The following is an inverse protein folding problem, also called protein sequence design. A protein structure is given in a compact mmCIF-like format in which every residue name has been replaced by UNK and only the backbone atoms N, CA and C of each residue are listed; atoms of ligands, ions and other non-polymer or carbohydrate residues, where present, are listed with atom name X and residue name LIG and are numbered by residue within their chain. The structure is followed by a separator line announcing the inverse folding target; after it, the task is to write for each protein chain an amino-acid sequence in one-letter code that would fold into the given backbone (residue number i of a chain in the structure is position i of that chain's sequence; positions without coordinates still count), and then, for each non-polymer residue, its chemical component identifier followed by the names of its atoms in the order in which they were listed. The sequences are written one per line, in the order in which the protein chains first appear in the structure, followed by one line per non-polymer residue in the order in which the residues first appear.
data_IF_760329577649
#
_entry.id   IF_760329577649
#
_cell.length_a   1.000
_cell.length_b   1.000
_cell.length_c   1.000
_cell.angle_alpha   90.00
_cell.angle_beta   90.00
_cell.angle_gamma   90.00
#
_symmetry.space_group_name_H-M   'P 1'
#
loop_
_entity.id
_entity.type
_entity.pdbx_description
1 polymer ?
#
# COMPACT_ATOMS: atom_id res chain seq x y z
N UNK A 1 -14.77 -6.07 -59.74
CA UNK A 1 -14.38 -7.22 -59.78
C UNK A 1 -14.25 -7.58 -57.86
N UNK A 2 -15.92 -7.85 -57.68
CA UNK A 2 -16.08 -8.07 -55.80
C UNK A 2 -16.16 -9.39 -55.75
N UNK A 3 -15.74 -9.64 -54.36
CA UNK A 3 -15.65 -11.36 -53.71
C UNK A 3 -15.92 -10.76 -52.83
N UNK A 4 -16.98 -11.64 -52.82
CA UNK A 4 -17.80 -11.29 -51.30
C UNK A 4 -17.48 -13.18 -50.43
N UNK A 5 -16.62 -12.89 -49.99
CA UNK A 5 -17.10 -14.54 -48.80
C UNK A 5 -17.77 -14.71 -47.62
N UNK A 6 -18.40 -15.07 -48.01
CA UNK A 6 -19.34 -15.77 -47.17
C UNK A 6 -18.89 -16.76 -46.07
N UNK A 7 -18.65 -16.54 -44.76
CA UNK A 7 -18.80 -17.60 -44.27
C UNK A 7 -19.61 -17.58 -43.07
N UNK A 8 -20.15 -19.21 -42.99
CA UNK A 8 -20.82 -19.85 -42.13
C UNK A 8 -20.08 -20.28 -40.77
N UNK A 9 -20.53 -20.78 -39.87
CA UNK A 9 -19.92 -22.16 -39.23
C UNK A 9 -20.27 -21.32 -37.63
N UNK A 10 -20.94 -21.80 -36.73
CA UNK A 10 -20.34 -22.00 -35.17
C UNK A 10 -19.65 -22.86 -34.88
N UNK A 11 -19.29 -23.59 -33.63
CA UNK A 11 -20.35 -23.92 -32.63
C UNK A 11 -20.41 -23.73 -31.40
N UNK A 12 -21.55 -24.23 -30.81
CA UNK A 12 -22.24 -24.13 -29.61
C UNK A 12 -21.06 -24.96 -28.64
N UNK A 13 -21.07 -24.11 -27.38
CA UNK A 13 -20.27 -24.53 -26.23
C UNK A 13 -21.22 -25.40 -25.35
N UNK A 14 -21.21 -26.46 -24.63
CA UNK A 14 -22.08 -26.68 -24.04
C UNK A 14 -22.31 -26.59 -22.25
N UNK A 15 -23.06 -25.83 -21.71
CA UNK A 15 -22.98 -25.58 -20.19
C UNK A 15 -22.71 -26.80 -19.32
N UNK A 16 -21.89 -27.52 -18.94
CA UNK A 16 -21.24 -28.14 -18.08
C UNK A 16 -21.89 -27.98 -16.67
N UNK A 17 -23.06 -28.53 -16.37
CA UNK A 17 -23.26 -28.81 -14.38
C UNK A 17 -22.72 -29.39 -14.16
N UNK A 18 -21.73 -28.83 -12.73
CA UNK A 18 -21.04 -29.87 -11.88
C UNK A 18 -21.93 -29.53 -10.51
N UNK A 19 -22.14 -31.26 -9.43
CA UNK A 19 -23.38 -31.47 -8.87
C UNK A 19 -22.83 -31.36 -7.51
N UNK A 20 -23.64 -31.60 -6.51
CA UNK A 20 -23.98 -31.03 -5.33
C UNK A 20 -22.98 -32.07 -4.33
N UNK A 21 -22.45 -31.72 -3.49
CA UNK A 21 -21.72 -32.12 -1.93
C UNK A 21 -22.49 -31.07 -1.12
N UNK A 22 -23.10 -31.75 0.37
CA UNK A 22 -22.68 -33.23 0.32
C UNK A 22 -22.78 -32.84 2.42
N UNK A 23 -23.61 -33.10 2.98
CA UNK A 23 -23.21 -33.21 4.72
C UNK A 23 -22.00 -33.52 5.16
N UNK A 24 -21.49 -32.37 6.43
CA UNK A 24 -20.76 -33.25 7.32
C UNK A 24 -20.91 -32.69 8.36
N UNK A 25 -21.56 -33.83 9.30
CA UNK A 25 -22.23 -33.43 10.49
C UNK A 25 -20.85 -33.25 11.59
N UNK A 26 -21.17 -32.11 12.08
CA UNK A 26 -19.98 -31.65 13.35
C UNK A 26 -20.38 -32.95 14.37
N UNK A 27 -19.57 -33.49 15.19
CA UNK A 27 -19.89 -34.39 16.54
C UNK A 27 -19.52 -33.64 17.72
N UNK A 28 -20.63 -33.59 18.45
CA UNK A 28 -20.62 -32.94 20.04
C UNK A 28 -19.18 -33.57 20.50
N UNK A 29 -18.87 -32.84 21.85
CA UNK A 29 -17.95 -33.91 22.26
C UNK A 29 -19.15 -33.51 24.09
N UNK A 30 -19.50 -34.43 24.53
CA UNK A 30 -20.30 -34.71 25.91
C UNK A 30 -18.94 -34.42 26.93
N UNK A 31 -19.69 -33.48 27.87
CA UNK A 31 -19.37 -34.35 29.20
C UNK A 31 -18.10 -33.72 29.73
N UNK A 32 -18.21 -32.54 31.24
CA UNK A 32 -17.88 -32.55 32.29
C UNK A 32 -17.99 -30.87 32.91
N UNK A 33 -18.94 -31.70 34.21
CA UNK A 33 -19.59 -30.70 34.94
C UNK A 33 -18.08 -30.73 36.25
N UNK A 34 -17.93 -29.62 36.99
CA UNK A 34 -18.00 -30.20 38.35
C UNK A 34 -18.18 -28.70 39.42
N UNK A 35 -19.71 -29.78 40.25
CA UNK A 35 -19.42 -29.22 41.05
C UNK A 35 -20.07 -27.47 41.79
N UNK A 36 -20.95 -27.26 42.01
CA UNK A 36 -21.93 -26.20 43.16
C UNK A 36 -20.93 -26.11 44.47
N UNK A 37 -20.24 -25.71 44.76
CA UNK A 37 -20.41 -25.08 46.30
C UNK A 37 -20.88 -24.16 46.74
N UNK A 38 -21.92 -24.67 47.57
CA UNK A 38 -23.20 -23.63 48.38
C UNK A 38 -22.47 -23.23 49.66
N UNK A 39 -22.31 -21.71 49.48
CA UNK A 39 -22.22 -21.01 50.83
C UNK A 39 -23.36 -19.90 51.05
N UNK A 40 -24.02 -21.16 52.06
CA UNK A 40 -24.99 -20.12 52.83
C UNK A 40 -24.20 -18.88 53.59
N UNK A 41 -24.70 -18.05 53.25
CA UNK A 41 -25.04 -16.74 54.31
C UNK A 41 -26.22 -16.17 54.51
N UNK A 42 -26.99 -16.96 55.01
CA UNK A 42 -28.52 -15.76 55.30
C UNK A 42 -27.85 -14.61 56.33
N UNK A 43 -28.06 -13.35 55.50
CA UNK A 43 -28.58 -11.99 56.36
C UNK A 43 -30.03 -12.16 56.19
N UNK A 44 -31.05 -12.14 56.99
CA UNK A 44 -32.61 -11.30 57.34
C UNK A 44 -32.23 -10.17 57.38
N UNK A 45 -32.01 -9.41 56.83
CA UNK A 45 -32.62 -7.93 56.66
C UNK A 45 -34.11 -7.36 56.12
N UNK A 46 -35.42 -7.82 57.31
CA UNK A 46 -36.30 -7.29 56.67
C UNK A 46 -36.28 -6.12 56.87
N UNK A 47 -36.65 -5.44 55.77
CA UNK A 47 -36.65 -4.03 55.04
C UNK A 47 -38.28 -3.85 54.72
N UNK A 48 -39.40 -3.25 55.29
CA UNK A 48 -40.66 -3.46 55.07
C UNK A 48 -40.13 -2.43 53.97
N UNK A 49 -40.82 -3.01 52.56
CA UNK A 49 -40.93 -2.33 51.72
C UNK A 49 -42.15 -1.65 51.57
N UNK A 50 -42.53 -0.20 51.78
CA UNK A 50 -43.24 0.13 51.43
C UNK A 50 -43.23 0.80 50.46
N UNK A 51 -44.01 -0.60 49.12
CA UNK A 51 -44.03 -0.20 47.55
C UNK A 51 -45.26 0.55 48.20
N UNK A 52 -44.57 2.25 47.32
CA UNK A 52 -45.28 3.01 46.64
C UNK A 52 -45.09 2.50 45.15
N UNK A 53 -45.81 2.07 44.60
CA UNK A 53 -46.56 1.08 43.48
C UNK A 53 -46.21 2.90 42.75
N UNK A 54 -44.96 3.41 42.11
CA UNK A 54 -44.62 4.00 41.10
C UNK A 54 -45.67 3.18 39.46
N UNK A 55 -46.39 4.08 39.04
CA UNK A 55 -46.80 3.24 38.08
C UNK A 55 -45.72 3.01 37.03
N UNK A 56 -46.26 1.64 36.97
CA UNK A 56 -44.91 1.02 35.82
C UNK A 56 -44.39 1.58 34.81
N UNK A 57 -45.35 2.67 34.16
CA UNK A 57 -45.60 4.12 33.42
C UNK A 57 -44.69 5.12 33.44
N UNK A 58 -44.14 5.29 34.36
CA UNK A 58 -43.01 6.46 35.07
C UNK A 58 -42.14 5.71 34.60
N UNK A 59 -41.49 4.81 34.80
CA UNK A 59 -40.55 3.65 34.61
C UNK A 59 -39.84 3.85 33.46
N UNK A 60 -40.72 3.09 32.75
CA UNK A 60 -40.72 3.19 31.27
C UNK A 60 -40.59 4.02 30.48
N UNK A 61 -41.59 5.13 31.27
CA UNK A 61 -41.23 6.57 30.19
C UNK A 61 -39.63 7.17 30.73
N UNK A 62 -39.31 7.13 31.96
CA UNK A 62 -38.00 7.33 31.71
C UNK A 62 -36.83 6.88 31.38
N UNK A 63 -37.28 5.35 31.60
CA UNK A 63 -35.97 4.71 30.28
C UNK A 63 -36.06 5.11 28.78
N UNK A 64 -37.02 5.31 28.29
CA UNK A 64 -37.65 5.57 26.83
C UNK A 64 -36.82 7.05 26.56
N UNK A 65 -36.91 7.92 27.45
CA UNK A 65 -36.63 9.21 27.12
C UNK A 65 -34.94 9.68 28.12
N UNK A 66 -34.31 8.76 28.62
CA UNK A 66 -32.78 8.41 28.61
C UNK A 66 -32.44 7.66 27.42
N UNK A 67 -32.95 6.59 27.04
CA UNK A 67 -32.86 5.93 25.51
C UNK A 67 -32.57 7.40 25.01
N UNK A 68 -33.52 8.10 24.16
CA UNK A 68 -33.90 9.38 23.36
C UNK A 68 -32.21 10.39 23.80
N UNK A 69 -32.07 10.29 24.97
CA UNK A 69 -31.42 11.53 25.00
C UNK A 69 -29.94 10.79 25.31
N UNK A 70 -29.45 9.27 25.36
CA UNK A 70 -28.41 8.66 24.59
C UNK A 70 -27.83 8.56 23.28
N UNK A 71 -28.88 8.36 22.73
CA UNK A 71 -28.97 8.29 21.60
C UNK A 71 -28.83 9.82 20.69
N UNK A 72 -29.51 10.51 20.92
CA UNK A 72 -29.61 11.99 21.27
C UNK A 72 -27.86 12.86 20.78
N UNK A 73 -27.78 12.35 22.11
CA UNK A 73 -26.09 12.76 22.66
C UNK A 73 -25.13 12.08 21.48
N UNK A 74 -25.40 10.93 21.68
CA UNK A 74 -24.46 10.26 20.51
C UNK A 74 -24.40 10.71 19.17
N UNK A 75 -25.44 10.91 18.66
CA UNK A 75 -26.25 11.68 16.97
C UNK A 75 -25.03 13.33 17.65
N UNK A 76 -25.57 13.77 18.27
CA UNK A 76 -25.02 15.10 18.33
C UNK A 76 -23.17 15.37 18.79
N UNK A 77 -22.60 14.58 19.44
CA UNK A 77 -20.98 13.55 19.66
C UNK A 77 -20.74 13.06 18.36
N UNK A 78 -21.42 12.55 18.13
CA UNK A 78 -21.03 11.92 16.18
C UNK A 78 -21.03 12.97 15.23
N UNK A 79 -21.92 13.60 15.45
CA UNK A 79 -21.84 14.84 14.26
C UNK A 79 -20.94 15.98 14.88
N UNK A 80 -20.14 15.82 15.91
CA UNK A 80 -18.47 16.16 16.31
C UNK A 80 -17.82 15.85 15.13
N UNK A 81 -17.49 16.26 14.34
CA UNK A 81 -16.05 15.69 13.09
C UNK A 81 -15.16 15.68 14.13
N UNK A 82 -14.55 14.83 14.43
CA UNK A 82 -13.06 14.27 14.93
C UNK A 82 -12.13 15.41 14.40
N UNK A 83 -11.48 16.10 14.66
CA UNK A 83 -10.26 16.89 14.27
C UNK A 83 -9.26 15.99 13.59
N UNK A 84 -9.06 15.90 12.35
CA UNK A 84 -7.87 14.79 11.78
C UNK A 84 -6.66 15.16 12.24
N UNK A 85 -5.88 13.65 12.60
CA UNK A 85 -4.81 13.98 13.38
C UNK A 85 -3.92 14.53 12.13
N UNK A 86 -3.64 15.72 12.30
CA UNK A 86 -2.19 16.35 11.13
C UNK A 86 -1.98 17.76 11.51
N UNK A 87 -0.57 17.97 11.25
CA UNK A 87 0.00 19.58 11.16
C UNK A 87 -1.33 20.33 10.45
N UNK A 88 -1.34 21.70 10.71
CA UNK A 88 -2.32 22.62 9.55
C UNK A 88 -1.44 22.82 8.63
N UNK A 89 -1.98 22.87 7.70
CA UNK A 89 -1.51 23.72 5.89
C UNK A 89 -1.03 24.85 6.77
N UNK A 90 0.20 25.38 6.78
CA UNK A 90 1.54 26.53 6.48
C UNK A 90 0.19 27.89 5.77
N UNK A 91 -0.10 28.59 6.56
CA UNK A 91 -0.55 29.46 5.35
C UNK A 91 0.08 30.88 6.11
N UNK A 92 1.44 30.84 6.74
CA UNK A 92 1.64 32.53 6.96
C UNK A 92 2.88 32.44 5.84
N UNK A 93 3.77 33.66 5.91
CA UNK A 93 4.56 33.59 5.11
C UNK A 93 5.85 33.04 4.55
N UNK A 94 6.04 32.59 5.96
CA UNK A 94 7.56 31.46 6.72
C UNK A 94 7.26 30.52 5.80
N UNK A 95 5.92 29.73 6.26
CA UNK A 95 5.33 28.48 6.27
C UNK A 95 5.40 28.34 4.57
N UNK A 96 5.17 29.51 4.22
CA UNK A 96 4.56 29.14 2.51
C UNK A 96 6.02 29.26 1.56
N UNK A 97 6.97 30.16 2.39
CA UNK A 97 8.54 30.18 2.01
C UNK A 97 9.00 28.97 2.07
N UNK A 98 8.65 28.33 3.47
CA UNK A 98 9.42 26.93 3.80
C UNK A 98 9.00 25.47 3.14
N UNK A 99 7.68 26.07 2.43
CA UNK A 99 6.88 24.86 1.25
C UNK A 99 7.52 24.84 0.19
N UNK A 100 7.90 25.82 -0.40
CA UNK A 100 8.80 26.01 -1.54
C UNK A 100 10.14 25.80 -1.50
N UNK A 101 10.59 26.02 -0.65
CA UNK A 101 12.05 25.79 -0.33
C UNK A 101 12.29 24.27 0.06
N UNK A 102 11.25 23.44 0.51
CA UNK A 102 10.89 22.24 0.76
C UNK A 102 11.19 21.38 -0.83
N UNK A 103 10.66 21.80 -1.29
CA UNK A 103 9.93 21.66 -2.87
C UNK A 103 11.09 21.92 -3.58
N UNK A 104 11.37 22.83 -3.98
CA UNK A 104 13.17 22.97 -5.10
C UNK A 104 14.29 22.07 -4.15
N UNK A 105 14.09 21.82 -2.62
CA UNK A 105 15.42 20.82 -1.95
C UNK A 105 15.35 19.73 -2.58
N UNK A 106 13.72 19.14 -2.81
CA UNK A 106 13.49 17.69 -3.40
C UNK A 106 13.63 17.90 -4.76
N UNK A 107 13.69 18.86 -4.87
CA UNK A 107 13.76 18.38 -6.82
C UNK A 107 15.03 18.37 -7.19
N UNK A 108 16.10 18.87 -6.19
CA UNK A 108 17.31 19.15 -6.19
C UNK A 108 18.27 17.67 -6.09
N UNK A 109 17.73 17.32 -5.34
CA UNK A 109 17.91 16.01 -4.12
C UNK A 109 17.32 14.45 -5.38
N UNK A 110 16.22 14.62 -5.92
CA UNK A 110 16.01 13.85 -7.12
C UNK A 110 16.69 13.98 -8.35
N UNK A 111 17.18 15.30 -8.77
CA UNK A 111 17.98 15.57 -9.89
C UNK A 111 19.60 14.99 -9.31
N UNK A 112 19.76 14.97 -8.25
CA UNK A 112 21.00 14.48 -7.99
C UNK A 112 21.23 12.83 -7.67
N UNK A 113 20.06 12.27 -7.16
CA UNK A 113 20.02 11.17 -7.25
C UNK A 113 19.95 10.07 -8.78
N UNK A 114 18.79 11.22 -9.71
CA UNK A 114 19.35 10.42 -10.72
C UNK A 114 20.26 10.63 -11.35
N UNK A 115 20.98 11.61 -11.81
CA UNK A 115 21.85 11.77 -12.00
C UNK A 115 23.29 10.43 -11.74
N UNK A 116 23.11 10.28 -10.37
CA UNK A 116 24.26 9.19 -9.39
C UNK A 116 23.45 8.12 -9.92
N UNK A 117 22.65 7.74 -10.46
CA UNK A 117 22.21 6.48 -10.75
C UNK A 117 22.20 5.32 -11.87
N UNK A 118 22.55 4.54 -11.88
CA UNK A 118 22.93 3.53 -12.93
C UNK A 118 22.33 3.71 -14.30
N UNK A 119 22.53 3.38 -15.53
CA UNK A 119 21.93 3.17 -16.19
C UNK A 119 20.74 1.87 -16.31
N UNK A 120 21.03 0.93 -15.64
CA UNK A 120 19.92 0.12 -15.39
C UNK A 120 19.00 0.37 -14.40
N UNK A 121 19.14 0.87 -13.62
CA UNK A 121 18.61 2.05 -12.28
C UNK A 121 17.64 2.72 -12.81
N UNK A 122 17.76 4.07 -14.23
CA UNK A 122 17.23 4.34 -14.73
C UNK A 122 16.24 4.02 -15.72
N UNK A 123 17.18 3.27 -15.88
CA UNK A 123 15.81 2.12 -17.34
C UNK A 123 14.71 0.96 -16.25
N UNK A 124 14.91 0.81 -15.22
CA UNK A 124 14.19 -0.16 -14.86
C UNK A 124 12.99 1.04 -14.42
N UNK A 125 13.66 1.96 -13.58
CA UNK A 125 13.01 3.22 -12.83
C UNK A 125 11.46 3.66 -14.23
N UNK A 126 12.28 3.95 -15.40
CA UNK A 126 11.22 4.50 -16.32
C UNK A 126 10.43 3.36 -16.87
N UNK A 127 10.63 1.80 -16.84
CA UNK A 127 9.74 0.87 -16.76
C UNK A 127 9.05 0.69 -15.99
N UNK A 128 9.21 0.20 -14.41
CA UNK A 128 7.91 0.08 -13.58
C UNK A 128 7.80 1.00 -12.44
N UNK A 129 8.25 1.96 -12.84
CA UNK A 129 7.65 3.65 -12.04
C UNK A 129 7.40 4.58 -12.41
N UNK A 130 7.27 4.93 -13.90
CA UNK A 130 6.61 5.82 -14.53
C UNK A 130 5.33 6.01 -15.29
N UNK A 131 4.78 6.60 -15.47
CA UNK A 131 3.20 6.72 -16.31
C UNK A 131 3.22 6.06 -17.65
N UNK A 132 4.64 5.95 -17.73
CA UNK A 132 4.43 4.44 -19.09
C UNK A 132 4.05 3.27 -19.12
N UNK A 133 4.30 2.78 -17.79
CA UNK A 133 3.73 1.42 -17.24
C UNK A 133 2.63 1.07 -17.32
N UNK A 134 1.44 2.86 -17.18
CA UNK A 134 0.06 2.32 -16.74
C UNK A 134 -1.12 2.82 -18.45
N UNK A 135 0.43 3.46 -19.05
CA UNK A 135 -0.47 3.45 -20.20
C UNK A 135 -0.66 2.36 -21.34
N UNK A 136 -2.14 1.74 -22.08
CA UNK A 136 -1.97 0.86 -22.70
C UNK A 136 -1.01 0.80 -24.02
N UNK A 137 -0.27 -0.30 -24.43
CA UNK A 137 0.86 0.15 -25.51
C UNK A 137 0.13 0.23 -26.54
N UNK A 138 -1.36 0.14 -26.83
CA UNK A 138 -2.23 0.59 -28.36
C UNK A 138 -2.80 2.02 -28.11
N UNK A 139 -2.20 3.05 -26.94
CA UNK A 139 -3.10 4.04 -27.00
C UNK A 139 -1.81 5.18 -27.12
N UNK A 140 -0.42 5.35 -26.45
CA UNK A 140 0.71 5.74 -26.82
C UNK A 140 1.71 5.03 -27.18
N UNK A 141 2.72 6.16 -28.03
CA UNK A 141 3.99 5.39 -28.26
C UNK A 141 4.66 5.81 -27.22
N UNK A 142 5.48 4.79 -27.00
CA UNK A 142 5.99 4.98 -25.25
C UNK A 142 7.44 6.49 -25.45
N UNK A 143 7.66 6.24 -26.41
CA UNK A 143 8.93 7.27 -26.68
C UNK A 143 8.74 8.86 -26.99
N UNK A 144 7.31 8.81 -27.00
CA UNK A 144 6.47 10.26 -26.85
C UNK A 144 6.32 10.82 -25.13
N UNK A 145 6.28 9.92 -24.45
CA UNK A 145 5.92 10.30 -22.58
C UNK A 145 6.99 10.75 -22.36
N UNK A 146 6.77 11.86 -22.26
CA UNK A 146 7.98 12.89 -21.27
C UNK A 146 8.48 11.78 -19.96
N UNK A 147 10.14 12.23 -19.84
CA UNK A 147 10.97 11.45 -19.05
C UNK A 147 10.32 12.27 -17.33
N UNK A 148 9.57 11.24 -16.25
CA UNK A 148 8.95 11.84 -15.52
C UNK A 148 10.14 12.73 -14.59
N UNK A 149 11.03 12.56 -14.68
CA UNK A 149 12.02 13.55 -13.78
C UNK A 149 11.98 14.19 -14.54
N UNK A 150 12.33 14.88 -15.48
CA UNK A 150 12.30 15.93 -16.32
C UNK A 150 11.04 16.61 -15.79
N UNK A 151 9.51 15.56 -16.01
CA UNK A 151 8.77 16.70 -16.26
C UNK A 151 8.37 17.13 -14.65
N UNK A 152 8.71 16.70 -13.51
CA UNK A 152 8.65 17.05 -12.32
C UNK A 152 9.19 18.58 -12.10
N UNK A 153 10.17 17.89 -12.33
CA UNK A 153 11.79 19.06 -11.99
C UNK A 153 11.48 20.49 -12.67
N UNK A 154 11.61 20.04 -14.38
CA UNK A 154 11.72 21.04 -15.21
C UNK A 154 10.39 22.13 -16.16
N UNK A 155 9.45 21.22 -15.44
CA UNK A 155 7.97 21.72 -15.96
C UNK A 155 7.55 22.08 -15.25
N UNK A 156 7.05 20.79 -13.69
CA UNK A 156 6.09 21.50 -12.51
C UNK A 156 6.94 22.66 -11.75
N UNK A 157 8.04 21.76 -10.89
CA UNK A 157 8.85 22.87 -10.07
C UNK A 157 9.42 24.15 -10.12
N UNK A 158 10.23 23.99 -12.03
CA UNK A 158 10.09 25.10 -12.42
C UNK A 158 8.78 26.07 -12.44
N UNK A 159 7.54 25.53 -12.93
CA UNK A 159 6.52 26.95 -13.73
C UNK A 159 5.93 26.93 -11.31
N UNK A 160 6.12 26.54 -10.55
CA UNK A 160 5.40 27.12 -9.38
C UNK A 160 6.42 27.98 -8.85
N UNK A 161 8.10 27.79 -9.17
CA UNK A 161 8.41 28.58 -8.38
C UNK A 161 8.85 29.68 -9.31
N UNK A 162 8.25 30.20 -10.66
CA UNK A 162 8.31 31.21 -11.62
C UNK A 162 6.77 31.56 -11.32
N UNK A 163 5.54 31.33 -10.70
CA UNK A 163 4.33 31.53 -10.48
C UNK A 163 4.37 32.64 -9.09
N UNK A 164 3.29 33.51 -9.16
CA UNK A 164 3.56 35.03 -8.30
C UNK A 164 3.20 33.71 -6.53
N UNK A 165 3.98 34.63 -5.96
CA UNK A 165 3.96 34.36 -4.77
C UNK A 165 2.54 34.88 -4.03
N UNK A 166 2.08 34.01 -3.51
CA UNK A 166 0.67 34.54 -2.59
C UNK A 166 1.20 35.70 -1.76
N UNK A 167 0.10 36.74 -2.05
CA UNK A 167 0.66 38.36 -1.26
C UNK A 167 0.20 37.76 0.12
N UNK A 168 0.29 38.78 0.95
CA UNK A 168 0.03 39.26 2.05
C UNK A 168 -1.28 39.14 2.16
N UNK A 169 -1.78 40.12 1.63
CA UNK A 169 -3.62 40.00 1.53
C UNK A 169 -4.50 39.30 0.51
N UNK A 170 -3.57 37.56 0.14
CA UNK A 170 -4.15 36.59 -0.35
C UNK A 170 -5.00 35.83 0.42
N UNK A 171 -6.15 35.28 -0.26
CA UNK A 171 -6.94 34.80 0.27
C UNK A 171 -6.46 33.13 1.44
N UNK A 172 -6.99 33.21 2.42
CA UNK A 172 -6.56 32.17 3.19
C UNK A 172 -6.06 30.34 2.22
N UNK A 173 -7.84 30.33 1.35
CA UNK A 173 -7.26 29.56 0.87
C UNK A 173 -6.84 29.29 -0.23
N UNK A 174 -6.26 30.72 -0.92
CA UNK A 174 -5.35 30.87 -2.11
C UNK A 174 -3.82 30.53 -1.50
N UNK A 175 -3.23 30.63 -0.16
CA UNK A 175 -2.47 30.71 0.63
C UNK A 175 -2.46 29.08 0.82
N UNK A 176 -3.35 28.20 1.70
CA UNK A 176 -3.27 26.98 1.43
C UNK A 176 -3.18 25.92 0.58
N UNK A 177 -4.04 26.29 -1.24
CA UNK A 177 -3.81 25.92 -2.28
C UNK A 177 -2.28 25.54 -2.94
N UNK A 178 -1.82 27.45 -2.33
CA UNK A 178 -0.13 27.21 -3.16
C UNK A 178 0.63 25.87 -1.78
N UNK A 179 0.48 25.91 -0.97
CA UNK A 179 1.33 25.56 0.02
C UNK A 179 0.78 23.87 -0.44
N UNK A 180 -0.14 23.53 -0.29
CA UNK A 180 -0.76 22.24 -0.83
C UNK A 180 -0.39 21.89 -2.01
N UNK A 181 -0.09 22.85 -3.20
CA UNK A 181 0.69 22.27 -4.43
C UNK A 181 2.24 21.79 -4.31
N UNK A 182 2.97 22.79 -3.39
CA UNK A 182 4.21 22.33 -2.87
C UNK A 182 4.42 21.23 -2.06
N UNK A 183 3.75 21.37 -1.78
CA UNK A 183 3.87 19.83 -0.32
C UNK A 183 3.75 18.73 -1.15
N UNK A 184 2.21 18.71 -2.05
CA UNK A 184 1.93 17.46 -2.84
C UNK A 184 3.23 17.28 -3.97
N UNK A 185 3.76 18.26 -4.81
CA UNK A 185 5.26 18.17 -5.75
C UNK A 185 5.97 17.51 -4.80
N UNK A 186 6.28 17.92 -3.67
CA UNK A 186 7.83 17.35 -2.99
C UNK A 186 7.26 16.24 -2.59
N UNK A 187 6.12 15.62 -1.98
CA UNK A 187 5.72 14.06 -1.74
C UNK A 187 6.14 13.31 -2.97
N UNK A 188 5.30 13.87 -3.93
CA UNK A 188 5.84 13.34 -5.09
C UNK A 188 7.37 12.96 -5.53
N UNK A 189 8.19 14.10 -5.54
CA UNK A 189 9.50 13.88 -5.79
C UNK A 189 10.46 12.82 -4.64
N UNK A 190 9.73 12.99 -3.42
CA UNK A 190 10.22 12.12 -2.15
C UNK A 190 10.25 10.69 -2.44
N UNK A 191 8.86 10.38 -3.04
CA UNK A 191 8.48 9.24 -3.59
C UNK A 191 9.55 8.61 -4.66
N UNK A 192 10.02 9.85 -5.64
CA UNK A 192 10.47 9.43 -6.60
C UNK A 192 11.71 8.75 -6.09
N UNK A 193 12.76 9.90 -5.08
CA UNK A 193 13.72 9.84 -4.72
C UNK A 193 13.75 8.21 -4.04
N UNK A 194 12.91 7.89 -3.17
CA UNK A 194 12.39 6.56 -2.81
C UNK A 194 13.01 5.52 -3.55
N UNK A 195 12.01 5.42 -5.06
CA UNK A 195 11.91 4.52 -5.71
C UNK A 195 13.29 4.54 -6.40
N UNK A 196 13.98 5.54 -6.60
CA UNK A 196 15.48 5.17 -7.36
C UNK A 196 16.38 4.34 -6.27
N UNK A 197 16.45 4.83 -4.72
CA UNK A 197 17.29 4.39 -3.66
C UNK A 197 16.84 2.88 -3.21
N UNK A 198 15.28 2.48 -3.77
CA UNK A 198 15.18 1.11 -4.48
C UNK A 198 15.83 0.16 -5.07
N UNK A 199 15.79 0.58 -6.00
CA UNK A 199 16.86 0.50 -7.25
C UNK A 199 17.78 0.11 -7.07
N UNK A 200 18.58 1.12 -6.71
CA UNK A 200 20.08 1.43 -6.31
C UNK A 200 20.47 0.08 -5.34
N UNK A 201 19.34 -0.14 -4.32
CA UNK A 201 19.56 -1.39 -3.15
C UNK A 201 19.58 -2.64 -3.83
N UNK A 202 18.55 -2.81 -5.06
CA UNK A 202 18.25 -4.24 -5.80
C UNK A 202 19.34 -4.16 -6.47
N UNK A 203 20.16 -3.51 -6.94
CA UNK A 203 21.41 -3.58 -7.83
C UNK A 203 22.63 -3.86 -7.24
N UNK A 204 22.54 -3.54 -5.92
CA UNK A 204 23.61 -4.18 -5.13
C UNK A 204 23.65 -5.17 -4.36
N UNK A 205 22.00 -5.52 -4.45
CA UNK A 205 21.83 -6.98 -3.55
C UNK A 205 21.88 -7.80 -4.91
N UNK A 206 21.63 -7.25 -6.15
CA UNK A 206 22.02 -8.86 -7.02
C UNK A 206 23.00 -9.12 -7.23
N UNK A 207 23.84 -7.84 -7.47
CA UNK A 207 25.12 -8.07 -7.50
C UNK A 207 26.15 -9.00 -6.64
N UNK A 208 25.26 -8.88 -5.01
CA UNK A 208 25.83 -9.67 -3.88
C UNK A 208 24.72 -11.48 -4.17
N UNK A 209 24.07 -11.58 -4.67
CA UNK A 209 23.25 -12.34 -4.58
C UNK A 209 23.03 -13.09 -6.24
N UNK A 210 23.91 -13.39 -7.18
CA UNK A 210 23.78 -14.06 -8.44
C UNK A 210 23.15 -15.12 -8.87
N UNK A 211 22.47 -15.70 -7.84
CA UNK A 211 21.63 -16.65 -7.73
C UNK A 211 19.85 -16.56 -7.39
N UNK A 212 19.47 -15.13 -7.27
CA UNK A 212 18.21 -14.42 -7.16
C UNK A 212 17.93 -13.88 -7.75
N UNK A 213 17.05 -14.13 -8.64
CA UNK A 213 16.36 -13.30 -9.98
C UNK A 213 15.59 -11.82 -8.94
N UNK A 214 16.11 -10.68 -9.94
CA UNK A 214 15.69 -9.61 -9.39
C UNK A 214 14.83 -8.75 -10.78
N UNK A 215 13.60 -8.84 -10.78
CA UNK A 215 12.45 -9.02 -12.19
C UNK A 215 12.69 -7.04 -12.37
N UNK A 216 12.64 -6.66 -11.27
CA UNK A 216 12.57 -4.71 -10.89
C UNK A 216 13.95 -3.68 -12.04
N UNK A 217 14.71 -5.26 -11.86
CA UNK A 217 16.13 -4.80 -12.59
C UNK A 217 16.62 -6.01 -14.18
N UNK A 218 15.39 -6.40 -14.62
CA UNK A 218 15.45 -7.13 -15.65
C UNK A 218 16.53 -8.41 -15.45
N UNK A 219 17.11 -8.29 -14.11
CA UNK A 219 18.16 -9.65 -13.72
C UNK A 219 17.37 -10.50 -13.38
N UNK A 220 17.59 -11.66 -14.74
CA UNK A 220 16.86 -13.34 -14.74
C UNK A 220 17.88 -14.19 -14.50
N UNK A 221 17.78 -14.97 -13.34
CA UNK A 221 18.45 -16.49 -13.33
C UNK A 221 18.19 -17.00 -13.98
N UNK A 222 18.76 -17.85 -14.04
CA UNK A 222 18.15 -19.68 -15.06
C UNK A 222 17.62 -20.12 -13.68
N UNK A 223 16.38 -20.67 -13.98
CA UNK A 223 15.60 -21.40 -13.13
C UNK A 223 17.04 -22.55 -12.48
N UNK A 224 17.68 -22.90 -11.45
CA UNK A 224 18.11 -23.64 -11.49
C UNK A 224 17.24 -24.94 -10.45
N UNK A 225 16.44 -25.84 -10.96
CA UNK A 225 15.94 -26.34 -10.72
C UNK A 225 15.74 -27.45 -9.65
N UNK A 226 16.94 -28.43 -9.96
CA UNK A 226 17.35 -29.20 -9.59
C UNK A 226 18.87 -29.44 -9.51
N UNK A 227 20.06 -28.86 -10.36
CA UNK A 227 21.39 -29.24 -10.53
C UNK A 227 21.88 -28.64 -9.11
N UNK A 228 22.25 -30.00 -9.14
CA UNK A 228 23.98 -30.54 -8.36
C UNK A 228 23.80 -31.17 -6.88
N UNK A 229 22.34 -32.08 -6.83
CA UNK A 229 22.22 -32.86 -6.04
C UNK A 229 23.24 -34.19 -5.74
N UNK A 230 24.30 -34.26 -6.49
CA UNK A 230 24.94 -35.26 -6.83
C UNK A 230 26.51 -34.99 -6.16
N UNK A 231 26.85 -33.46 -5.22
CA UNK A 231 27.34 -33.62 -4.05
C UNK A 231 26.74 -33.85 -3.09
N UNK A 232 27.50 -33.87 -1.84
CA UNK A 232 27.92 -34.24 -0.21
C UNK A 232 27.60 -32.42 0.10
N UNK A 233 26.32 -32.33 0.46
CA UNK A 233 25.76 -31.05 0.74
C UNK A 233 26.01 -30.41 1.82
N UNK A 234 26.45 -29.20 2.89
CA UNK A 234 26.39 -29.10 4.18
C UNK A 234 24.85 -29.00 4.16
N UNK A 235 24.08 -28.75 5.67
CA UNK A 235 22.51 -29.15 5.46
C UNK A 235 22.51 -27.90 7.05
N UNK A 236 21.73 -26.83 6.74
CA UNK A 236 21.26 -25.79 7.74
C UNK A 236 19.94 -26.10 8.55
N UNK A 237 20.08 -26.10 9.85
CA UNK A 237 18.58 -26.13 10.79
C UNK A 237 18.08 -25.00 10.97
N UNK A 238 16.93 -25.33 10.54
CA UNK A 238 15.38 -24.41 10.94
C UNK A 238 15.84 -23.58 12.00
N UNK A 239 16.21 -23.78 13.40
CA UNK A 239 16.98 -22.95 14.20
C UNK A 239 17.84 -21.92 13.89
N UNK A 240 19.16 -22.64 13.01
CA UNK A 240 20.00 -21.52 12.35
C UNK A 240 19.56 -20.49 11.51
N UNK A 241 18.29 -20.95 10.40
CA UNK A 241 18.01 -19.61 9.59
C UNK A 241 16.83 -18.98 10.17
N UNK A 242 16.31 -19.40 11.44
CA UNK A 242 15.39 -18.51 12.24
C UNK A 242 16.25 -16.80 12.84
N UNK A 243 17.70 -17.82 13.65
CA UNK A 243 18.51 -16.86 13.52
C UNK A 243 19.14 -15.87 13.00
N UNK A 244 19.18 -16.22 11.39
CA UNK A 244 19.73 -15.19 10.30
C UNK A 244 18.40 -14.24 10.12
N UNK A 245 17.70 -14.65 9.76
CA UNK A 245 16.48 -13.59 9.67
C UNK A 245 16.40 -12.84 10.60
N UNK A 246 16.38 -12.99 11.80
CA UNK A 246 16.57 -12.46 12.87
C UNK A 246 17.52 -11.13 13.06
N UNK A 247 19.13 -11.72 12.83
CA UNK A 247 19.87 -10.83 12.81
C UNK A 247 19.92 -10.06 11.53
N UNK A 248 19.34 -10.24 10.86
CA UNK A 248 18.83 -9.45 9.76
C UNK A 248 17.40 -8.59 9.74
N UNK A 249 16.92 -8.28 11.06
CA UNK A 249 16.79 -7.69 11.02
C UNK A 249 14.42 -7.91 10.22
N UNK A 250 14.62 -9.07 9.81
CA UNK A 250 13.42 -9.01 8.71
C UNK A 250 12.09 -9.73 9.79
N UNK A 251 12.59 -10.56 10.51
CA UNK A 251 11.21 -11.18 11.19
C UNK A 251 11.93 -11.43 12.96
N UNK A 252 10.70 -11.23 13.40
CA UNK A 252 10.98 -11.50 15.25
C UNK A 252 10.18 -12.61 15.36
N UNK A 253 10.96 -13.71 16.07
CA UNK A 253 10.80 -14.68 15.93
C UNK A 253 10.68 -15.04 17.56
N UNK A 254 10.04 -16.26 18.34
CA UNK A 254 10.56 -16.66 19.53
C UNK A 254 11.64 -17.15 19.60
N UNK A 255 12.56 -17.30 20.56
CA UNK A 255 13.83 -18.13 20.71
C UNK A 255 13.51 -19.83 20.07
N UNK A 256 14.19 -20.34 19.44
CA UNK A 256 14.21 -21.48 18.71
C UNK A 256 15.28 -22.54 19.10
N UNK A 257 14.46 -23.23 20.16
CA UNK A 257 15.78 -24.29 21.07
C UNK A 257 15.38 -25.43 20.60
N UNK A 258 16.85 -26.10 20.27
CA UNK A 258 17.57 -27.40 19.21
C UNK A 258 17.98 -27.52 18.01
N UNK A 259 18.71 -28.52 17.54
CA UNK A 259 18.89 -28.49 16.34
C UNK A 259 18.08 -28.29 14.97
N UNK A 260 16.73 -28.76 15.51
CA UNK A 260 15.34 -29.14 14.47
C UNK A 260 15.98 -29.61 13.40
N UNK A 261 14.84 -30.06 12.56
CA UNK A 261 15.00 -30.07 10.75
C UNK A 261 16.25 -29.84 10.47
N UNK A 262 16.94 -30.27 9.42
CA UNK A 262 18.11 -29.67 8.56
C UNK A 262 17.68 -29.64 7.11
N UNK A 263 18.09 -29.01 6.18
CA UNK A 263 18.19 -29.12 4.90
C UNK A 263 18.87 -28.60 3.95
N UNK A 264 19.75 -28.72 2.62
CA UNK A 264 20.64 -28.35 1.81
C UNK A 264 20.77 -26.95 1.90
N UNK A 265 22.20 -26.32 2.35
CA UNK A 265 22.45 -24.95 2.54
C UNK A 265 21.51 -23.87 1.38
N UNK A 266 22.36 -24.11 0.13
CA UNK A 266 22.14 -24.03 -1.00
C UNK A 266 20.37 -23.25 -1.19
N UNK A 267 19.48 -24.33 -0.73
CA UNK A 267 18.30 -23.98 -1.04
C UNK A 267 17.79 -23.14 0.36
N UNK A 268 18.36 -22.79 1.78
CA UNK A 268 18.36 -22.18 2.54
C UNK A 268 18.52 -20.91 2.10
N UNK A 269 19.74 -20.81 1.38
CA UNK A 269 20.06 -19.56 1.30
C UNK A 269 19.41 -18.79 0.03
N UNK A 270 19.35 -19.80 -0.70
CA UNK A 270 18.19 -19.29 -1.71
C UNK A 270 16.71 -18.53 -1.17
N UNK A 271 15.99 -19.13 -0.25
CA UNK A 271 15.10 -19.37 0.27
C UNK A 271 15.11 -17.40 1.18
N UNK A 272 15.98 -17.59 1.80
CA UNK A 272 17.04 -15.98 2.37
C UNK A 272 17.30 -15.22 1.59
N UNK A 273 17.51 -15.58 0.73
CA UNK A 273 17.56 -14.41 -0.30
C UNK A 273 16.43 -13.90 -0.94
N UNK A 274 15.36 -14.72 -1.07
CA UNK A 274 13.95 -14.51 -1.50
C UNK A 274 13.33 -13.56 -0.17
N UNK A 275 13.94 -14.16 0.91
CA UNK A 275 12.81 -13.18 1.82
C UNK A 275 13.88 -12.47 2.20
N UNK A 276 14.86 -12.06 2.15
CA UNK A 276 15.60 -10.39 2.51
C UNK A 276 15.05 -9.72 1.10
N UNK A 277 14.82 -10.22 0.10
CA UNK A 277 14.50 -9.02 -1.39
C UNK A 277 13.42 -8.84 -1.05
N UNK A 278 12.18 -9.74 -0.19
CA UNK A 278 10.81 -9.13 -0.55
C UNK A 278 10.66 -8.33 0.59
N UNK A 279 11.34 -8.21 1.93
CA UNK A 279 11.53 -7.15 2.54
C UNK A 279 12.35 -6.38 2.12
N UNK A 280 13.49 -5.91 1.27
CA UNK A 280 13.80 -4.82 1.18
C UNK A 280 12.40 -4.07 -0.10
N UNK A 281 11.63 -4.75 -0.83
CA UNK A 281 10.59 -4.66 -1.57
C UNK A 281 9.67 -3.27 -0.59
N UNK A 282 9.27 -4.18 0.40
CA UNK A 282 7.84 -4.17 1.39
C UNK A 282 8.68 -2.72 2.51
N UNK A 283 9.57 -2.61 2.38
CA UNK A 283 10.46 -1.19 3.37
C UNK A 283 10.32 -0.58 2.47
N UNK A 284 10.84 -0.32 0.85
CA UNK A 284 10.46 0.61 0.79
C UNK A 284 9.05 0.88 0.01
N UNK A 285 8.19 0.16 -0.10
CA UNK A 285 6.78 0.10 -0.62
C UNK A 285 6.22 0.98 0.65
N UNK A 286 6.38 0.98 2.12
CA UNK A 286 6.23 1.18 3.24
C UNK A 286 6.45 2.78 3.66
N UNK A 287 7.51 3.16 2.89
CA UNK A 287 8.36 4.43 3.31
C UNK A 287 7.30 5.07 1.87
N UNK A 288 7.24 4.47 0.69
CA UNK A 288 6.44 5.80 -0.24
C UNK A 288 5.05 5.84 0.68
N UNK A 289 4.21 4.49 1.04
CA UNK A 289 2.96 4.52 1.48
C UNK A 289 2.97 6.12 2.43
N UNK A 290 4.18 5.70 3.49
CA UNK A 290 3.99 6.52 4.48
C UNK A 290 4.19 8.24 4.28
N UNK A 291 4.80 8.60 2.88
CA UNK A 291 5.19 9.52 2.60
C UNK A 291 3.53 10.36 1.91
N UNK A 292 2.52 9.18 1.36
CA UNK A 292 1.50 10.04 0.70
C UNK A 292 0.53 9.96 1.55
N UNK A 293 0.55 8.77 2.77
CA UNK A 293 -0.32 9.08 4.05
C UNK A 293 -0.27 10.38 4.91
N UNK A 294 0.62 11.32 4.71
CA UNK A 294 1.51 12.45 5.61
C UNK A 294 0.96 13.46 4.71
N UNK A 295 1.16 13.46 3.25
CA UNK A 295 0.25 14.63 2.07
C UNK A 295 -1.12 13.97 2.51
N UNK A 296 -1.96 13.12 2.79
CA UNK A 296 -3.12 12.76 2.93
C UNK A 296 -3.74 13.37 4.06
N UNK A 297 -2.86 13.48 5.25
CA UNK A 297 -3.32 14.16 6.53
C UNK A 297 -3.12 15.71 6.32
N UNK A 298 -2.24 15.93 5.43
CA UNK A 298 -2.72 18.08 5.81
C UNK A 298 -3.66 17.84 4.65
N UNK A 299 -4.05 17.02 3.39
CA UNK A 299 -5.48 17.50 2.90
C UNK A 299 -6.56 17.11 3.67
N UNK A 300 -6.04 16.06 4.58
CA UNK A 300 -7.90 15.88 5.46
C UNK A 300 -7.77 17.15 6.89
N UNK A 301 -6.70 17.82 6.93
CA UNK A 301 -6.51 18.79 7.71
C UNK A 301 -6.89 20.48 7.14
N UNK A 302 -6.90 19.94 5.68
CA UNK A 302 -7.34 21.44 4.71
C UNK A 302 -8.86 21.29 4.83
N UNK A 303 -9.43 20.41 4.42
CA UNK A 303 -10.64 19.93 4.63
C UNK A 303 -11.52 20.28 6.09
N UNK A 304 -11.20 20.62 7.14
CA UNK A 304 -11.75 20.30 8.25
C UNK A 304 -12.47 21.48 8.58
N UNK A 305 -13.63 21.51 8.88
CA UNK A 305 -14.50 22.81 8.62
C UNK A 305 -15.02 23.81 7.71
N UNK A 306 -14.67 23.41 6.48
CA UNK A 306 -15.34 23.59 5.55
C UNK A 306 -16.75 23.09 5.13
N UNK A 307 -17.12 23.74 4.07
CA UNK A 307 -18.33 23.68 3.24
C UNK A 307 -18.27 22.50 2.51
N UNK A 308 -19.37 22.10 2.04
CA UNK A 308 -19.15 21.03 0.29
C UNK A 308 -18.18 21.63 -0.58
N UNK A 309 -18.65 23.34 -0.84
CA UNK A 309 -17.34 23.54 -2.34
C UNK A 309 -16.11 23.75 -1.43
N UNK A 310 -15.64 24.45 -0.57
CA UNK A 310 -14.42 24.12 0.01
C UNK A 310 -13.80 22.83 0.38
N UNK A 311 -14.76 21.46 0.46
CA UNK A 311 -13.67 20.45 0.65
C UNK A 311 -13.83 19.90 -0.92
N UNK A 312 -14.48 20.36 -1.75
CA UNK A 312 -14.43 19.97 -3.21
C UNK A 312 -13.32 20.46 -4.00
N UNK A 313 -13.21 21.92 -3.85
CA UNK A 313 -11.90 22.57 -4.59
C UNK A 313 -10.55 22.01 -3.72
N UNK A 314 -10.18 21.66 -2.72
CA UNK A 314 -9.25 21.11 -2.16
C UNK A 314 -9.44 19.52 -2.43
N UNK A 315 -9.86 18.97 -3.01
CA UNK A 315 -10.36 17.83 -3.58
C UNK A 315 -10.37 17.58 -5.10
N UNK A 316 -10.11 18.50 -5.52
CA UNK A 316 -9.67 19.04 -7.01
C UNK A 316 -8.81 20.32 -7.19
N UNK A 317 -7.45 19.79 -6.65
CA UNK A 317 -6.67 20.63 -6.43
C UNK A 317 -6.09 21.22 -7.93
N UNK A 318 -5.91 22.22 -8.55
CA UNK A 318 -5.04 22.49 -9.61
C UNK A 318 -3.59 23.06 -8.97
N UNK A 319 -2.97 22.43 -10.27
CA UNK A 319 -1.59 22.86 -10.19
C UNK A 319 -0.94 23.10 -11.20
N UNK A 320 -0.73 24.05 -11.57
CA UNK A 320 0.66 25.01 -12.79
C UNK A 320 1.27 23.87 -12.87
N UNK A 321 1.85 23.72 -14.60
CA UNK A 321 0.73 24.07 -15.72
C UNK A 321 -0.70 23.13 -15.99
N UNK A 322 -1.08 22.11 -15.34
CA UNK A 322 -1.88 21.44 -15.53
C UNK A 322 -3.28 21.97 -15.47
N UNK A 323 -3.72 22.03 -16.65
CA UNK A 323 -5.08 22.37 -16.32
C UNK A 323 -6.33 20.97 -15.89
N UNK A 324 -6.06 19.89 -15.92
CA UNK A 324 -6.94 18.93 -14.97
C UNK A 324 -6.56 19.09 -13.45
N UNK A 325 -7.28 19.36 -12.59
CA UNK A 325 -7.39 19.28 -11.26
C UNK A 325 -6.86 17.72 -10.36
N UNK A 326 -5.76 17.35 -9.69
CA UNK A 326 -5.55 16.73 -8.91
C UNK A 326 -6.41 15.57 -7.95
N UNK A 327 -6.92 14.59 -7.98
CA UNK A 327 -8.34 14.06 -7.65
C UNK A 327 -7.70 13.24 -6.33
N UNK A 328 -7.70 14.37 -4.93
CA UNK A 328 -7.31 13.46 -3.44
C UNK A 328 -8.02 12.58 -3.48
N UNK A 329 -9.57 12.69 -3.36
CA UNK A 329 -10.06 11.05 -3.15
C UNK A 329 -9.79 9.94 -3.86
N UNK A 330 -9.59 10.71 -5.33
CA UNK A 330 -9.27 9.23 -5.88
C UNK A 330 -7.61 8.48 -5.84
N UNK A 331 -6.98 9.34 -5.23
CA UNK A 331 -5.57 9.16 -4.81
C UNK A 331 -5.42 8.94 -3.18
N UNK A 332 -6.13 8.56 -2.28
CA UNK A 332 -6.48 7.86 -1.33
C UNK A 332 -6.99 6.46 -1.09
N UNK A 333 -7.72 6.60 -2.27
CA UNK A 333 -8.41 5.33 -2.40
C UNK A 333 -7.42 4.39 -2.78
N UNK A 334 -6.32 4.68 -3.98
CA UNK A 334 -5.11 4.18 -4.45
C UNK A 334 -4.48 4.34 -3.40
N UNK A 335 -4.10 4.68 -2.87
CA UNK A 335 -3.00 4.71 -1.61
C UNK A 335 -3.66 3.23 -0.05
N UNK A 336 -4.58 3.99 -0.19
CA UNK A 336 -5.43 2.65 0.53
C UNK A 336 -5.39 1.56 0.29
N UNK A 337 -5.34 0.96 -0.99
CA UNK A 337 -5.24 -0.53 -1.61
C UNK A 337 -3.95 -1.43 -1.55
N UNK A 338 -3.47 0.35 -2.18
CA UNK A 338 -1.90 -0.19 -1.95
C UNK A 338 -1.52 -0.66 -0.17
N UNK A 339 -1.58 0.27 0.50
CA UNK A 339 -1.35 -0.43 1.93
C UNK A 339 -1.99 -1.49 1.90
N UNK A 340 -3.02 -1.87 1.75
CA UNK A 340 -4.17 -3.51 2.09
C UNK A 340 -3.21 -4.51 2.05
N UNK A 341 -2.41 -3.92 0.41
CA UNK A 341 -1.67 -5.24 -0.50
C UNK A 341 -0.41 -5.19 -0.31
N UNK A 342 0.42 -4.51 0.47
CA UNK A 342 2.05 -4.19 1.13
C UNK A 342 1.52 -5.05 2.10
N UNK A 343 0.56 -4.84 2.56
CA UNK A 343 0.20 -6.08 3.99
C UNK A 343 0.49 -7.19 4.34
N UNK A 344 -0.56 -7.62 2.91
CA UNK A 344 -0.62 -9.30 2.29
C UNK A 344 0.61 -9.60 1.73
N UNK A 345 1.76 -8.82 1.44
CA UNK A 345 3.09 -9.39 0.77
C UNK A 345 4.06 -9.63 1.86
N UNK A 346 3.87 -8.99 3.42
CA UNK A 346 4.88 -9.13 4.23
C UNK A 346 4.51 -10.28 4.92
N UNK A 347 6.26 -10.64 4.61
CA UNK A 347 6.46 -12.06 6.22
C UNK A 347 6.32 -11.87 6.99
N UNK A 348 5.52 -12.38 7.26
CA UNK A 348 4.97 -12.92 9.12
C UNK A 348 5.72 -13.90 9.80
N UNK A 349 5.80 -13.57 10.84
CA UNK A 349 6.43 -14.53 12.00
C UNK A 349 5.91 -15.82 11.73
N UNK A 350 4.49 -15.89 12.02
CA UNK A 350 3.49 -17.08 11.67
C UNK A 350 3.83 -17.78 10.29
N UNK A 351 3.96 -16.90 9.32
CA UNK A 351 4.38 -17.75 8.00
C UNK A 351 5.76 -18.34 7.99
N UNK A 352 6.18 -17.73 8.86
CA UNK A 352 7.85 -18.34 9.10
C UNK A 352 8.21 -19.92 9.89
N UNK A 353 7.36 -19.44 10.82
CA UNK A 353 7.45 -20.65 11.87
C UNK A 353 6.67 -21.56 11.29
N UNK A 354 5.69 -21.41 10.61
CA UNK A 354 5.09 -22.91 9.70
C UNK A 354 6.05 -23.61 8.55
N UNK A 355 6.97 -22.77 8.06
CA UNK A 355 7.64 -23.23 7.34
C UNK A 355 8.60 -24.97 8.38
N UNK A 356 8.43 -24.60 9.82
CA UNK A 356 9.65 -25.90 10.04
C UNK A 356 9.06 -26.95 9.47
N UNK A 357 7.35 -27.04 9.78
CA UNK A 357 6.89 -28.55 9.32
C UNK A 357 7.20 -29.12 7.76
N UNK A 358 7.54 -27.90 7.21
CA UNK A 358 8.46 -28.62 5.53
C UNK A 358 9.82 -27.79 5.16
N UNK A 359 10.59 -28.10 6.79
CA UNK A 359 11.87 -27.71 6.21
C UNK A 359 12.95 -29.47 5.81
N UNK A 360 12.26 -29.67 4.72
CA UNK A 360 12.79 -30.87 3.68
C UNK A 360 12.99 -30.51 2.49
N UNK A 361 13.40 -31.36 1.79
CA UNK A 361 13.73 -30.80 0.21
C UNK A 361 12.59 -30.07 -0.65
N UNK A 362 11.48 -31.49 -0.90
CA UNK A 362 9.85 -30.45 -1.45
C UNK A 362 9.38 -29.37 -0.80
N UNK A 363 9.12 -29.03 0.98
CA UNK A 363 8.53 -28.25 1.18
C UNK A 363 9.72 -26.61 0.88
N UNK A 364 11.28 -27.08 1.05
CA UNK A 364 11.87 -25.63 0.82
C UNK A 364 11.63 -25.13 -0.66
N UNK A 365 11.70 -26.48 -1.87
CA UNK A 365 11.45 -26.03 -3.11
C UNK A 365 10.03 -25.34 -3.34
N UNK A 366 8.99 -25.67 -2.56
CA UNK A 366 7.32 -24.61 -3.02
C UNK A 366 7.58 -23.67 -1.96
N UNK A 367 8.11 -23.34 -0.91
CA UNK A 367 8.67 -22.55 -0.11
C UNK A 367 9.62 -21.15 -1.11
N UNK A 368 10.06 -21.74 -1.14
CA UNK A 368 11.53 -20.73 -1.84
C UNK A 368 10.43 -20.35 -3.68
N UNK A 369 9.57 -21.42 -4.64
CA UNK A 369 8.72 -20.75 -5.71
C UNK A 369 7.66 -19.65 -5.02
N UNK A 370 6.86 -20.04 -4.04
CA UNK A 370 6.10 -19.29 -3.35
C UNK A 370 6.87 -17.73 -3.07
N UNK A 371 7.62 -17.26 -2.25
CA UNK A 371 8.56 -16.30 -2.03
C UNK A 371 9.15 -15.49 -3.32
N UNK A 372 9.39 -16.46 -4.59
CA UNK A 372 9.68 -16.12 -5.78
C UNK A 372 8.77 -15.70 -6.33
N UNK A 373 7.35 -15.95 -6.51
CA UNK A 373 6.25 -15.34 -6.89
C UNK A 373 5.75 -14.76 -6.26
N UNK A 374 5.98 -14.14 -4.95
CA UNK A 374 5.35 -12.93 -4.74
C UNK A 374 6.51 -12.15 -5.22
N UNK A 375 7.68 -12.05 -5.34
CA UNK A 375 8.51 -11.00 -5.71
C UNK A 375 8.00 -10.62 -7.45
N UNK A 376 8.06 -12.07 -8.26
CA UNK A 376 8.17 -11.80 -9.44
C UNK A 376 6.44 -11.32 -9.55
N UNK A 377 5.65 -11.93 -8.57
CA UNK A 377 4.48 -11.97 -9.84
C UNK A 377 3.88 -10.32 -9.25
N UNK A 378 4.17 -9.45 -7.71
CA UNK A 378 3.90 -8.93 -6.89
C UNK A 378 4.25 -7.41 -8.53
N UNK A 379 5.08 -7.55 -9.42
CA UNK A 379 5.00 -6.33 -10.17
C UNK A 379 3.76 -6.36 -11.19
N UNK A 380 3.50 -7.10 -11.69
CA UNK A 380 2.15 -7.54 -12.91
C UNK A 380 1.37 -6.87 -11.82
N UNK A 381 1.20 -7.25 -10.95
CA UNK A 381 -0.25 -7.36 -10.08
C UNK A 381 -0.33 -5.29 -9.53
N UNK A 382 0.69 -5.21 -9.13
CA UNK A 382 1.03 -3.26 -8.96
C UNK A 382 0.87 -2.63 -10.32
N UNK A 383 1.11 -2.89 -11.07
CA UNK A 383 0.75 -2.41 -12.87
C UNK A 383 -0.52 -2.62 -13.05
N UNK A 384 -1.44 -3.38 -12.78
CA UNK A 384 -3.32 -3.90 -13.03
C UNK A 384 -3.51 -2.87 -11.94
N UNK A 385 -3.35 -2.67 -10.72
CA UNK A 385 -3.71 -1.64 -9.60
C UNK A 385 -3.58 -0.18 -9.70
N UNK A 386 -2.31 0.15 -10.44
CA UNK A 386 -2.42 1.50 -10.78
C UNK A 386 -2.79 1.64 -12.34
N UNK A 387 -2.93 0.74 -13.19
CA UNK A 387 -3.70 1.05 -14.22
C UNK A 387 -5.20 1.33 -13.74
N UNK A 388 -5.60 0.56 -12.83
CA UNK A 388 -7.08 0.74 -13.01
C UNK A 388 -7.58 1.93 -11.77
N UNK A 389 -6.06 2.25 -11.22
CA UNK A 389 -6.57 3.68 -10.20
C UNK A 389 -6.90 4.62 -10.96
N UNK A 390 -5.65 4.78 -12.67
CA UNK A 390 -5.86 5.85 -13.43
C UNK A 390 -7.01 5.81 -14.57
N UNK A 391 -7.07 4.75 -14.55
CA UNK A 391 -8.52 4.03 -15.64
C UNK A 391 -9.65 5.06 -15.81
N UNK A 392 -10.01 5.51 -16.44
CA UNK A 392 -11.45 6.37 -16.63
C UNK A 392 -11.08 7.93 -15.68
N UNK A 393 -10.05 7.82 -15.20
CA UNK A 393 -9.37 9.44 -14.90
C UNK A 393 -9.25 10.54 -16.21
N UNK A 394 -9.84 11.14 -16.60
CA UNK A 394 -9.65 11.97 -18.12
C UNK A 394 -10.31 11.12 -19.21
N UNK A 395 -10.76 12.25 -20.14
CA UNK A 395 -11.09 11.44 -21.32
C UNK A 395 -10.12 10.86 -21.92
N UNK A 396 -10.57 9.80 -22.83
CA UNK A 396 -9.68 8.81 -23.45
C UNK A 396 -8.21 9.54 -24.99
N UNK A 397 -8.84 10.63 -25.10
CA UNK A 397 -8.21 11.56 -26.12
C UNK A 397 -7.06 12.19 -25.63
N UNK A 398 -7.17 12.77 -24.08
CA UNK A 398 -6.13 13.52 -23.70
C UNK A 398 -4.64 12.08 -22.85
N UNK A 399 -4.44 11.35 -23.39
CA UNK A 399 -3.39 10.29 -23.22
C UNK A 399 -1.99 10.84 -22.80
N UNK A 400 -1.39 11.36 -23.57
CA UNK A 400 0.05 12.72 -23.28
C UNK A 400 -0.69 13.66 -21.77
N UNK A 401 -1.68 14.26 -22.06
CA UNK A 401 -1.92 14.79 -20.64
C UNK A 401 -1.97 14.38 -19.10
N UNK A 402 -2.92 13.66 -19.81
CA UNK A 402 -3.06 12.23 -18.45
C UNK A 402 -1.80 11.88 -17.80
N UNK A 403 -0.86 11.19 -18.32
CA UNK A 403 0.19 10.54 -18.61
C UNK A 403 1.13 11.57 -17.80
N UNK A 404 1.15 12.88 -18.07
CA UNK A 404 2.00 13.70 -17.70
C UNK A 404 1.61 14.61 -16.96
N UNK A 405 0.55 14.01 -16.15
CA UNK A 405 0.28 14.72 -15.00
C UNK A 405 0.47 13.69 -13.43
N UNK A 406 0.94 14.93 -12.22
CA UNK A 406 1.26 14.02 -11.60
C UNK A 406 0.55 13.89 -10.31
N UNK A 407 -0.78 13.36 -10.42
CA UNK A 407 -2.07 12.11 -10.23
C UNK A 407 -1.23 11.33 -11.22
N UNK A 408 -1.11 10.81 -12.03
CA UNK A 408 -0.45 9.57 -12.70
C UNK A 408 0.45 8.91 -12.69
N UNK A 409 1.71 10.16 -12.29
CA UNK A 409 2.60 9.85 -11.67
C UNK A 409 3.17 9.59 -10.44
N UNK A 410 2.24 10.35 -9.37
CA UNK A 410 2.14 9.46 -8.00
C UNK A 410 1.30 8.24 -7.94
N UNK A 411 0.25 8.11 -8.61
CA UNK A 411 0.19 6.52 -8.74
C UNK A 411 1.23 5.62 -9.02
N UNK A 412 1.58 5.50 -10.08
CA UNK A 412 2.36 5.03 -10.69
C UNK A 412 4.10 4.93 -10.06
N UNK A 413 3.80 5.41 -8.38
CA UNK A 413 5.29 5.28 -7.58
C UNK A 413 4.22 4.33 -6.31
N UNK A 414 2.97 4.37 -6.33
CA UNK A 414 2.81 3.47 -5.18
C UNK A 414 3.10 1.79 -6.12
#
# INVERSE_FOLDING_TARGET
MEQRLVNEGGPTSPHAELPGSGLMQRPTPDGAEPELRESELSTTLRMQKKTHAVPFWIGAAAVFLFSLLVLGGWKAVAKRERRPVGPPVPTDPEGLKGTLDALEKAAERVRAKWTLSSEDVRAAFSSYYSPRNVASPREVDPRTIPGTVGLLVDTYVKALKSGPFPDKNASKEEKEEYALSNMLLSAVLDAVYTRLDQLTSMESFAAGNPGIEVVHLGVRTPLLWMCDLEKEEDTVSFAKFSRDLQAAGIVQLPPQNGEGPTAPEAQVERLKGYVKLNNLISSYDQKVLGIFQELLGFVAQAKFGRDSDGKERIDNLYISPSSPPFPFTRFAQAVDRSSKRTEVRRVSPSNVLGWKDHWNMPGLQAQIFRERTKVVGSVYLQQEERRDAVSGWLKRHEHLTRLSHPFTIAVSLL
#
